data_IF_953628992996
#
_entry.id   IF_953628992996
#
_cell.length_a   1.000
_cell.length_b   1.000
_cell.length_c   1.000
_cell.angle_alpha   90.00
_cell.angle_beta   90.00
_cell.angle_gamma   90.00
#
_symmetry.space_group_name_H-M   'P 1'
#
loop_
_entity.id
_entity.type
_entity.pdbx_description
1 polymer ?
#
# COMPACT_ATOMS: atom_id res chain seq x y z
N UNK A 1 32.77 -0.88 -5.58
CA UNK A 1 32.29 0.18 -6.88
C UNK A 1 30.80 0.65 -6.53
N UNK A 2 30.51 1.50 -6.95
CA UNK A 2 29.09 2.10 -6.90
C UNK A 2 28.21 1.45 -8.26
N UNK A 3 27.39 0.81 -8.49
CA UNK A 3 26.32 1.10 -9.55
C UNK A 3 24.99 1.78 -8.81
N UNK A 4 24.49 2.50 -9.76
CA UNK A 4 23.63 3.04 -10.00
C UNK A 4 21.99 2.42 -10.27
N UNK A 5 21.45 2.06 -9.64
CA UNK A 5 20.07 1.74 -10.05
C UNK A 5 19.12 2.55 -10.69
N UNK A 6 18.22 2.27 -11.10
CA UNK A 6 16.66 3.20 -10.94
C UNK A 6 16.15 3.95 -10.07
N UNK A 7 15.84 5.06 -10.06
CA UNK A 7 14.88 5.57 -9.26
C UNK A 7 15.78 6.01 -7.78
N UNK A 8 17.08 6.41 -8.19
CA UNK A 8 17.86 7.04 -6.92
C UNK A 8 18.31 5.89 -6.04
N UNK A 9 18.06 4.77 -5.96
CA UNK A 9 18.81 3.85 -5.35
C UNK A 9 20.25 3.31 -5.46
N UNK A 10 21.00 3.02 -4.94
CA UNK A 10 22.42 3.26 -4.99
C UNK A 10 23.34 2.21 -4.32
N UNK A 11 23.71 1.15 -5.17
CA UNK A 11 24.14 -0.31 -4.70
C UNK A 11 26.09 0.12 -4.51
N UNK A 12 26.70 -0.20 -3.34
CA UNK A 12 27.85 0.36 -2.92
C UNK A 12 28.41 -0.69 -2.04
N UNK A 13 29.20 -1.51 -3.12
CA UNK A 13 29.84 -2.63 -2.14
C UNK A 13 31.07 -2.44 -1.47
N UNK A 14 31.27 -2.59 -0.41
CA UNK A 14 32.41 -2.46 0.61
C UNK A 14 33.96 -3.44 0.00
N UNK A 15 34.86 -2.67 -0.03
CA UNK A 15 35.88 -2.65 -0.37
C UNK A 15 36.60 -3.57 0.25
N UNK A 16 37.16 -4.08 -0.40
CA UNK A 16 38.68 -4.64 0.60
C UNK A 16 39.41 -3.80 1.52
N UNK A 17 39.20 -4.41 2.83
CA UNK A 17 40.34 -3.93 4.14
C UNK A 17 39.48 -2.89 4.96
N UNK A 18 37.77 -2.50 4.49
CA UNK A 18 37.02 -1.32 5.31
C UNK A 18 36.72 -2.57 6.33
N UNK A 19 36.39 -1.44 7.61
CA UNK A 19 35.77 -2.41 8.54
C UNK A 19 35.03 -1.44 9.19
N UNK A 20 33.80 -1.96 9.81
CA UNK A 20 33.01 -1.33 10.82
C UNK A 20 33.50 -0.23 11.34
N UNK A 21 32.88 0.78 11.00
CA UNK A 21 33.09 2.75 11.48
C UNK A 21 34.17 3.15 10.32
N UNK A 22 34.12 2.42 9.30
CA UNK A 22 35.19 3.09 8.52
C UNK A 22 33.86 4.47 7.67
N UNK A 23 34.67 5.27 7.39
CA UNK A 23 33.76 6.44 6.75
C UNK A 23 34.30 6.13 4.60
N UNK A 24 33.51 5.63 4.16
CA UNK A 24 33.02 5.30 2.51
C UNK A 24 33.37 6.87 1.85
N UNK A 25 33.88 7.35 0.46
CA UNK A 25 33.15 8.55 -0.02
C UNK A 25 33.37 8.07 -1.29
N UNK A 26 32.12 8.58 -1.89
CA UNK A 26 32.07 7.87 -3.31
C UNK A 26 31.37 9.78 -3.94
N UNK A 27 30.75 9.71 -4.93
CA UNK A 27 30.43 10.79 -5.64
C UNK A 27 28.93 10.37 -6.33
N UNK A 28 28.02 11.24 -5.86
CA UNK A 28 26.75 10.77 -6.72
C UNK A 28 26.49 11.77 -7.18
N UNK A 29 25.88 11.83 -8.45
CA UNK A 29 24.58 13.13 -9.19
C UNK A 29 26.20 14.57 -8.99
N UNK A 30 27.46 14.25 -8.76
CA UNK A 30 28.19 15.75 -8.98
C UNK A 30 28.36 15.86 -7.38
N UNK A 31 27.45 15.30 -6.26
CA UNK A 31 27.83 15.82 -4.79
C UNK A 31 28.81 14.35 -4.09
N UNK A 32 29.46 14.60 -3.51
CA UNK A 32 30.56 14.07 -2.44
C UNK A 32 29.68 13.45 -1.48
N UNK A 33 29.37 12.19 -0.86
CA UNK A 33 28.67 11.60 0.00
C UNK A 33 29.31 10.80 0.73
N UNK A 34 29.36 10.92 1.83
CA UNK A 34 30.24 10.14 3.13
C UNK A 34 29.24 9.02 3.77
N UNK A 35 29.44 8.10 3.62
CA UNK A 35 28.54 6.68 4.05
C UNK A 35 29.50 6.42 5.37
N UNK A 36 29.01 5.82 6.44
CA UNK A 36 29.65 5.26 7.49
C UNK A 36 29.29 3.76 6.99
N UNK A 37 30.35 2.43 7.35
CA UNK A 37 30.62 1.23 7.12
C UNK A 37 29.70 1.14 8.44
N UNK A 38 28.39 0.09 8.18
CA UNK A 38 27.79 -0.26 9.81
C UNK A 38 28.48 -1.22 10.19
N UNK A 39 28.52 -1.11 11.62
CA UNK A 39 29.62 -1.87 12.48
C UNK A 39 28.90 -3.77 12.01
N UNK A 40 29.64 -4.56 11.96
CA UNK A 40 29.26 -5.57 11.44
C UNK A 40 29.22 -6.45 10.33
N UNK A 41 29.20 -5.12 9.07
CA UNK A 41 29.60 -5.43 7.86
C UNK A 41 30.81 -5.82 7.26
N UNK A 42 31.22 -6.86 6.25
CA UNK A 42 32.17 -7.17 5.90
C UNK A 42 33.01 -6.59 4.45
N UNK A 43 33.81 -7.10 3.93
CA UNK A 43 34.34 -6.65 2.73
C UNK A 43 33.70 -7.50 1.88
N UNK A 44 33.02 -6.66 0.79
CA UNK A 44 31.81 -7.35 -0.22
C UNK A 44 30.69 -7.62 -0.22
N UNK A 45 29.82 -7.20 0.86
CA UNK A 45 28.75 -6.40 1.55
C UNK A 45 28.21 -5.50 0.66
N UNK A 46 27.01 -5.55 0.63
CA UNK A 46 26.60 -4.21 -0.52
C UNK A 46 25.32 -3.62 0.51
N UNK A 47 25.77 -2.47 0.51
CA UNK A 47 25.04 -1.20 1.29
C UNK A 47 24.17 -0.79 0.22
N UNK A 48 22.82 -0.71 0.50
CA UNK A 48 21.64 0.29 -0.23
C UNK A 48 21.69 1.31 0.30
N UNK A 49 21.10 1.98 -0.76
CA UNK A 49 21.45 3.72 -0.81
C UNK A 49 20.60 4.35 -1.06
N UNK A 50 19.46 4.61 -0.49
CA UNK A 50 18.23 5.50 -0.54
C UNK A 50 18.52 7.56 -0.93
N UNK A 51 19.06 7.49 -2.32
CA UNK A 51 19.41 8.75 -1.82
C UNK A 51 18.15 9.63 -2.94
N UNK A 52 17.41 10.57 -1.81
CA UNK A 52 16.50 11.79 -2.74
C UNK A 52 17.09 12.50 -3.86
N UNK A 53 16.41 12.44 -5.01
CA UNK A 53 15.78 13.27 -5.74
C UNK A 53 16.71 15.00 -5.43
N UNK A 54 17.54 15.79 -5.85
CA UNK A 54 17.44 16.88 -5.79
C UNK A 54 16.75 17.49 -6.73
N UNK A 55 15.23 17.37 -6.27
CA UNK A 55 14.41 18.36 -7.27
C UNK A 55 14.90 19.45 -7.80
N UNK A 56 16.12 20.41 -7.88
CA UNK A 56 16.07 21.21 -7.95
C UNK A 56 15.99 22.29 -9.77
N UNK A 57 15.52 20.83 -10.45
CA UNK A 57 14.39 21.63 -11.93
C UNK A 57 13.91 20.52 -12.53
N UNK A 58 13.02 19.97 -11.97
CA UNK A 58 12.04 18.98 -12.58
C UNK A 58 10.96 19.40 -11.82
N UNK A 59 9.97 20.23 -12.27
CA UNK A 59 9.05 20.80 -11.05
C UNK A 59 7.24 19.73 -12.01
N UNK A 60 7.62 18.57 -11.25
CA UNK A 60 6.26 17.87 -11.27
C UNK A 60 5.61 17.48 -9.87
N UNK A 61 6.40 18.64 -9.05
CA UNK A 61 5.22 18.86 -7.53
C UNK A 61 5.04 20.16 -7.37
N UNK A 62 3.93 20.08 -8.05
CA UNK A 62 3.05 21.14 -7.39
C UNK A 62 2.89 21.56 -5.96
N UNK A 63 4.26 21.79 -5.03
CA UNK A 63 3.89 22.26 -3.71
C UNK A 63 2.85 23.44 -3.39
N UNK A 64 2.34 24.38 -4.52
CA UNK A 64 1.25 24.57 -4.40
C UNK A 64 -0.25 23.75 -5.24
N UNK A 65 -0.20 22.31 -4.79
CA UNK A 65 -1.38 21.70 -5.49
C UNK A 65 -2.32 21.89 -4.52
N UNK A 66 -3.48 21.74 -4.39
CA UNK A 66 -4.60 21.69 -4.04
C UNK A 66 -4.83 20.42 -3.12
N UNK A 67 -4.05 20.54 -1.89
CA UNK A 67 -4.17 19.42 -1.01
C UNK A 67 -5.22 18.30 -1.28
N UNK A 68 -6.53 18.76 -1.70
CA UNK A 68 -7.67 18.21 -2.42
C UNK A 68 -8.18 17.42 -2.78
N UNK A 69 -6.95 17.29 -4.02
CA UNK A 69 -7.11 16.25 -5.13
C UNK A 69 -5.52 15.73 -5.52
N UNK A 70 -5.64 14.51 -5.63
CA UNK A 70 -4.38 13.24 -5.98
C UNK A 70 -4.77 12.62 -7.41
N UNK A 71 -3.50 13.30 -8.06
CA UNK A 71 -3.49 12.75 -9.22
C UNK A 71 -2.30 11.56 -9.89
N UNK A 72 -2.97 10.42 -10.40
CA UNK A 72 -2.32 9.29 -10.83
C UNK A 72 -2.26 9.02 -12.09
N UNK A 73 -0.68 9.22 -13.03
CA UNK A 73 -0.67 8.54 -13.95
C UNK A 73 -0.05 7.44 -14.32
N UNK A 74 -1.07 6.46 -15.15
CA UNK A 74 -1.07 5.61 -15.48
C UNK A 74 -0.71 5.19 -16.67
N UNK A 75 -0.25 5.99 -17.15
CA UNK A 75 0.66 5.68 -18.43
C UNK A 75 -0.38 5.66 -19.45
N UNK A 76 -0.01 6.00 -20.83
CA UNK A 76 -0.69 5.69 -22.04
C UNK A 76 -1.77 7.29 -21.57
N UNK A 77 -1.57 7.77 -21.09
CA UNK A 77 -2.61 9.33 -21.17
C UNK A 77 -3.61 8.68 -20.06
N UNK A 78 -3.74 7.66 -19.47
CA UNK A 78 -4.64 7.55 -18.69
C UNK A 78 -4.29 7.99 -16.88
N UNK A 79 -4.64 9.23 -16.66
CA UNK A 79 -4.21 10.23 -15.43
C UNK A 79 -5.45 9.83 -14.45
N UNK A 80 -5.85 9.10 -13.52
CA UNK A 80 -6.83 9.13 -12.55
C UNK A 80 -6.85 10.53 -11.53
N UNK A 81 -7.82 11.00 -11.66
CA UNK A 81 -8.11 12.39 -10.35
C UNK A 81 -8.77 12.06 -9.74
N UNK A 82 -8.58 12.38 -8.43
CA UNK A 82 -9.03 11.85 -7.16
C UNK A 82 -9.09 12.51 -6.31
N UNK A 83 -10.63 12.75 -5.32
CA UNK A 83 -10.45 14.05 -4.63
C UNK A 83 -10.83 13.53 -3.21
N UNK A 84 -9.91 14.16 -2.05
CA UNK A 84 -9.88 13.78 -0.44
C UNK A 84 -11.08 14.78 0.39
N UNK A 85 -12.17 15.61 -0.90
CA UNK A 85 -13.01 16.07 -0.05
C UNK A 85 -14.16 15.89 -1.54
N UNK A 86 -15.70 16.21 -0.47
CA UNK A 86 -16.79 16.40 -1.40
C UNK A 86 -17.21 17.42 -1.72
N UNK A 87 -17.33 17.91 -2.81
CA UNK A 87 -18.09 19.06 -2.86
C UNK A 87 -18.73 19.45 -1.93
N UNK A 88 -18.71 21.23 -2.13
CA UNK A 88 -19.87 21.60 -0.88
C UNK A 88 -21.46 21.36 -1.41
N UNK A 89 -21.36 21.38 -2.10
CA UNK A 89 -22.94 20.51 -2.75
C UNK A 89 -23.59 19.84 -1.99
N UNK A 90 -22.39 18.55 -2.27
CA UNK A 90 -22.64 17.22 -2.24
C UNK A 90 -22.58 17.04 -0.51
N UNK A 91 -22.10 17.59 0.28
CA UNK A 91 -21.36 17.95 1.91
C UNK A 91 -22.81 18.54 2.24
N UNK A 92 -23.60 19.26 2.14
CA UNK A 92 -24.76 20.47 1.97
C UNK A 92 -25.92 18.94 1.73
N UNK A 93 -25.92 18.51 0.76
CA UNK A 93 -27.03 17.27 0.78
C UNK A 93 -27.02 16.24 1.65
N UNK A 94 -25.84 15.88 1.69
CA UNK A 94 -25.56 14.44 3.15
C UNK A 94 -26.10 15.02 4.27
N UNK A 95 -25.69 16.14 4.68
CA UNK A 95 -26.10 16.63 6.07
C UNK A 95 -27.37 16.88 6.01
N UNK A 96 -28.55 17.39 4.56
CA UNK A 96 -29.72 17.81 5.22
C UNK A 96 -30.23 16.12 4.82
N UNK A 97 -29.65 15.25 4.80
CA UNK A 97 -30.68 13.54 4.83
C UNK A 97 -30.31 13.11 6.14
N UNK A 98 -30.51 13.97 6.67
CA UNK A 98 -30.40 12.98 8.33
C UNK A 98 -29.79 12.72 9.32
N UNK A 99 -28.15 12.63 8.91
CA UNK A 99 -26.95 12.48 9.43
C UNK A 99 -26.55 13.83 10.64
N UNK A 100 -27.70 14.47 11.82
CA UNK A 100 -27.14 15.27 12.28
C UNK A 100 -25.85 14.42 12.85
N UNK A 101 -24.78 15.46 12.91
CA UNK A 101 -23.14 15.71 13.82
C UNK A 101 -24.08 16.33 14.82
N UNK A 102 -23.95 14.92 15.73
CA UNK A 102 -24.09 15.29 17.39
C UNK A 102 -22.54 16.25 17.63
N UNK A 103 -23.10 17.56 17.51
CA UNK A 103 -22.24 18.68 18.19
C UNK A 103 -22.52 18.43 19.93
N UNK A 104 -22.00 17.67 20.29
CA UNK A 104 -21.83 17.46 22.05
C UNK A 104 -21.62 15.81 22.29
N UNK A 105 -19.86 15.84 22.39
CA UNK A 105 -19.64 15.18 23.29
C UNK A 105 -17.73 15.23 23.92
N UNK A 106 -17.79 15.73 24.48
CA UNK A 106 -17.02 15.79 26.04
C UNK A 106 -16.77 15.15 26.52
N UNK A 107 -17.20 14.16 26.87
CA UNK A 107 -17.51 12.68 27.41
C UNK A 107 -16.66 11.82 26.95
N UNK A 108 -16.00 11.27 27.81
CA UNK A 108 -15.42 9.99 27.75
C UNK A 108 -16.60 8.56 27.66
N UNK A 109 -16.63 8.60 27.15
CA UNK A 109 -17.13 6.40 26.66
C UNK A 109 -16.21 5.45 25.40
N UNK A 110 -15.77 4.30 26.11
CA UNK A 110 -15.15 3.72 25.40
C UNK A 110 -16.05 2.68 24.39
N UNK A 111 -16.34 3.39 23.36
CA UNK A 111 -16.85 2.73 22.35
C UNK A 111 -16.06 2.59 20.67
N UNK A 112 -16.23 2.05 19.97
CA UNK A 112 -15.83 1.38 19.18
C UNK A 112 -16.30 1.93 18.13
N UNK A 113 -16.11 3.05 17.61
CA UNK A 113 -16.36 3.77 16.07
C UNK A 113 -15.15 3.80 15.34
N UNK A 114 -15.53 2.97 14.31
CA UNK A 114 -14.13 2.49 13.56
C UNK A 114 -14.32 3.86 11.95
N UNK A 115 -14.63 5.13 12.79
CA UNK A 115 -14.35 6.21 12.18
C UNK A 115 -13.38 7.35 12.39
N UNK A 116 -11.95 6.77 12.09
CA UNK A 116 -10.95 8.38 12.46
C UNK A 116 -10.43 9.00 11.27
N UNK A 117 -11.72 9.25 9.84
CA UNK A 117 -11.11 10.11 8.95
C UNK A 117 -9.98 9.47 8.69
N UNK A 118 -9.04 8.53 8.46
CA UNK A 118 -8.57 7.95 7.84
C UNK A 118 -8.16 7.79 6.20
N UNK A 119 -9.49 7.18 5.74
CA UNK A 119 -10.10 7.18 4.88
C UNK A 119 -10.18 7.83 3.64
N UNK A 120 -9.98 9.28 3.93
CA UNK A 120 -9.65 10.52 2.93
C UNK A 120 -8.33 10.60 2.56
N UNK A 121 -7.14 9.99 3.22
CA UNK A 121 -5.83 9.82 2.81
C UNK A 121 -5.05 8.74 1.54
N UNK A 122 -4.52 9.51 0.55
CA UNK A 122 -3.39 8.92 -0.12
C UNK A 122 -2.60 7.92 0.27
N UNK A 123 -2.78 7.02 1.10
CA UNK A 123 -2.10 6.19 1.61
C UNK A 123 -0.52 5.70 0.24
N UNK A 124 0.38 5.69 0.84
CA UNK A 124 1.75 5.52 0.04
C UNK A 124 1.78 4.33 -0.42
N UNK A 125 1.64 3.51 0.93
CA UNK A 125 1.48 1.82 0.14
C UNK A 125 0.16 1.71 -0.94
N UNK A 126 -1.36 2.43 -1.03
CA UNK A 126 -2.00 2.48 -2.48
C UNK A 126 -1.08 3.01 -3.25
N UNK A 127 -0.31 4.18 -3.25
CA UNK A 127 0.27 4.65 -4.52
C UNK A 127 1.54 3.59 -4.80
N UNK A 128 2.12 2.94 -4.00
CA UNK A 128 3.13 2.22 -4.68
C UNK A 128 2.91 0.56 -5.30
N UNK A 129 1.60 0.36 -5.01
CA UNK A 129 0.68 -0.52 -5.22
C UNK A 129 0.08 0.01 -6.86
N UNK A 130 -0.52 1.11 -6.79
CA UNK A 130 -1.16 1.12 -8.15
C UNK A 130 0.07 1.35 -9.31
N UNK A 131 1.22 1.87 -8.85
CA UNK A 131 2.59 1.85 -10.10
C UNK A 131 2.82 0.25 -10.70
N UNK A 132 2.16 -1.04 -10.20
CA UNK A 132 2.61 -1.95 -10.22
C UNK A 132 1.64 -2.76 -10.84
N UNK A 133 0.70 -2.21 -11.44
CA UNK A 133 -0.07 -2.96 -12.11
C UNK A 133 -0.27 -4.14 -13.55
N UNK A 134 1.05 -3.49 -14.28
CA UNK A 134 1.55 -3.52 -15.27
C UNK A 134 2.30 -4.75 -15.15
N UNK A 135 3.27 -5.11 -13.62
CA UNK A 135 3.93 -5.98 -13.47
C UNK A 135 3.07 -7.41 -12.50
N UNK A 136 1.85 -6.71 -11.98
CA UNK A 136 1.19 -7.89 -11.28
C UNK A 136 0.02 -8.38 -12.01
N UNK A 137 -0.59 -7.75 -12.96
CA UNK A 137 -1.89 -8.18 -14.25
C UNK A 137 -0.97 -9.48 -14.67
N UNK A 138 0.23 -9.32 -15.44
CA UNK A 138 0.62 -11.19 -15.85
C UNK A 138 0.37 -12.00 -14.97
N UNK A 139 0.86 -11.38 -13.29
CA UNK A 139 0.93 -13.23 -12.42
C UNK A 139 -0.62 -13.70 -12.02
N UNK A 140 -1.85 -13.19 -12.69
CA UNK A 140 -2.92 -13.75 -12.73
C UNK A 140 -3.19 -15.06 -13.34
N UNK A 141 -3.58 -16.22 -13.12
CA UNK A 141 -3.47 -17.89 -13.32
C UNK A 141 -3.68 -17.95 -14.61
N UNK A 142 -3.01 -18.69 -15.72
CA UNK A 142 -3.58 -19.02 -17.27
C UNK A 142 -3.66 -17.36 -17.79
N UNK A 143 -3.44 -16.11 -17.55
CA UNK A 143 -2.87 -15.45 -18.12
C UNK A 143 -4.68 -14.69 -18.55
N UNK A 144 -5.56 -15.01 -17.20
CA UNK A 144 -7.16 -14.91 -17.45
C UNK A 144 -7.38 -13.73 -16.04
N UNK A 145 -8.13 -12.81 -16.09
CA UNK A 145 -8.20 -11.94 -15.53
C UNK A 145 -9.33 -12.53 -13.83
N UNK A 146 -9.40 -12.23 -12.57
CA UNK A 146 -10.05 -12.36 -12.14
C UNK A 146 -11.45 -11.92 -12.34
N UNK A 147 -12.91 -12.76 -12.37
CA UNK A 147 -14.16 -12.12 -12.93
C UNK A 147 -14.64 -11.02 -11.89
N UNK A 148 -14.56 -11.60 -10.49
CA UNK A 148 -15.47 -10.97 -9.66
C UNK A 148 -14.16 -10.64 -8.67
N UNK A 149 -13.82 -9.49 -8.49
CA UNK A 149 -12.93 -8.50 -7.34
C UNK A 149 -13.12 -7.95 -6.73
N UNK A 150 -12.85 -7.70 -5.36
CA UNK A 150 -13.37 -7.05 -4.39
C UNK A 150 -12.37 -6.46 -3.42
N UNK A 151 -12.35 -5.06 -3.01
CA UNK A 151 -10.91 -4.47 -2.72
C UNK A 151 -11.62 -3.82 -1.32
N UNK A 152 -10.83 -4.24 -0.64
CA UNK A 152 -11.36 -4.46 0.85
C UNK A 152 -10.65 -2.78 1.60
N UNK A 153 -11.20 -2.17 2.01
CA UNK A 153 -10.48 -1.15 2.87
C UNK A 153 -10.30 0.25 1.39
N UNK A 154 -11.00 0.38 0.90
CA UNK A 154 -10.31 1.33 -0.45
C UNK A 154 -10.01 2.58 -0.43
N UNK A 155 -10.59 2.82 1.02
CA UNK A 155 -10.81 4.08 1.26
C UNK A 155 -11.46 4.98 0.60
N UNK A 156 -11.79 6.69 0.87
CA UNK A 156 -13.00 7.27 0.13
C UNK A 156 -12.22 7.65 -1.10
N UNK A 157 -11.28 7.56 -1.12
CA UNK A 157 -10.08 7.62 -2.54
C UNK A 157 -10.84 6.95 -3.70
N UNK A 158 -10.47 5.26 -3.29
CA UNK A 158 -10.63 4.42 -3.99
C UNK A 158 -9.13 3.86 -4.98
N UNK A 159 -8.44 4.69 -3.88
CA UNK A 159 -7.13 4.63 -4.95
C UNK A 159 -6.46 3.13 -5.96
N UNK A 160 -6.48 2.03 -5.06
CA UNK A 160 -6.17 1.23 -5.61
C UNK A 160 -7.18 0.44 -6.36
N UNK A 161 -8.04 0.26 -6.08
CA UNK A 161 -9.24 -0.65 -6.75
C UNK A 161 -9.63 0.23 -8.02
N UNK A 162 -10.14 1.69 -8.13
CA UNK A 162 -9.79 2.54 -9.60
C UNK A 162 -8.58 2.33 -10.39
N UNK A 163 -7.22 2.15 -9.55
CA UNK A 163 -6.27 2.53 -10.28
C UNK A 163 -6.38 1.29 -11.17
N UNK A 164 -6.19 0.02 -10.82
CA UNK A 164 -6.65 -1.26 -11.10
C UNK A 164 -7.14 -1.30 -12.24
N UNK A 165 -8.75 -0.77 -12.50
CA UNK A 165 -9.72 -0.87 -13.44
C UNK A 165 -9.18 0.01 -14.22
N UNK A 166 -8.68 1.05 -14.34
CA UNK A 166 -8.01 1.79 -15.29
C UNK A 166 -7.14 1.44 -16.05
N UNK A 167 -6.41 0.08 -15.48
CA UNK A 167 -4.90 -0.24 -15.82
C UNK A 167 -5.39 -1.64 -16.99
N UNK A 168 -6.74 -1.65 -16.85
CA UNK A 168 -6.89 -3.05 -17.52
C UNK A 168 -6.96 -2.59 -18.38
N UNK A 169 -7.00 -3.78 -19.35
CA UNK A 169 -6.83 -3.64 -21.25
C UNK A 169 -8.29 -4.32 -21.54
N UNK A 170 -8.69 -3.66 -22.69
CA UNK A 170 -10.04 -4.39 -23.24
C UNK A 170 -9.78 -5.74 -23.39
N UNK A 171 -9.29 -5.98 -23.76
CA UNK A 171 -8.70 -7.49 -24.95
C UNK A 171 -8.34 -8.53 -23.69
N UNK A 172 -8.51 -7.91 -21.89
CA UNK A 172 -8.17 -9.09 -20.61
C UNK A 172 -9.31 -9.02 -20.28
N UNK A 173 -10.25 -8.29 -20.17
CA UNK A 173 -12.09 -8.45 -19.70
C UNK A 173 -12.94 -10.04 -20.70
N UNK A 174 -13.20 -10.28 -19.86
CA UNK A 174 -14.33 -11.55 -19.55
C UNK A 174 -15.86 -10.65 -19.72
N UNK A 175 -16.70 -10.78 -20.53
CA UNK A 175 -17.98 -10.11 -20.59
C UNK A 175 -18.69 -10.21 -19.14
N UNK A 176 -18.61 -9.37 -18.38
CA UNK A 176 -19.15 -9.11 -17.09
C UNK A 176 -18.47 -9.10 -15.56
N UNK A 177 -17.38 -9.02 -16.27
CA UNK A 177 -16.35 -8.73 -14.88
C UNK A 177 -16.99 -7.54 -14.05
N UNK A 178 -16.59 -7.78 -12.87
CA UNK A 178 -17.23 -6.76 -11.76
C UNK A 178 -16.23 -6.80 -10.92
N UNK A 179 -15.69 -5.57 -10.61
CA UNK A 179 -14.86 -4.86 -9.61
C UNK A 179 -15.98 -4.22 -8.19
N UNK A 180 -16.19 -4.48 -6.77
CA UNK A 180 -16.67 -4.17 -5.73
C UNK A 180 -15.61 -3.33 -4.81
N UNK A 181 -15.71 -1.94 -4.92
CA UNK A 181 -14.79 -1.19 -3.99
C UNK A 181 -15.81 -1.00 -2.88
N UNK A 182 -14.65 -1.23 -1.67
CA UNK A 182 -15.35 -1.66 0.00
C UNK A 182 -15.15 -0.36 0.72
N UNK A 183 -15.66 -0.19 1.82
CA UNK A 183 -15.30 0.12 2.83
C UNK A 183 -16.20 0.51 4.06
N UNK A 184 -15.86 1.59 5.21
CA UNK A 184 -16.92 1.62 6.45
C UNK A 184 -18.01 2.96 5.23
N UNK A 185 -18.85 2.79 5.87
CA UNK A 185 -20.03 3.76 5.66
C UNK A 185 -20.01 5.10 5.61
N UNK A 186 -19.06 5.56 6.23
CA UNK A 186 -18.19 7.22 6.07
C UNK A 186 -17.37 7.64 4.88
N UNK A 187 -17.00 6.34 4.61
CA UNK A 187 -16.00 6.58 3.50
C UNK A 187 -17.23 6.66 2.48
N UNK A 188 -18.09 6.32 2.06
CA UNK A 188 -18.82 6.05 0.76
C UNK A 188 -19.30 7.08 0.06
N UNK A 189 -19.96 8.22 0.61
CA UNK A 189 -20.19 9.17 -0.51
C UNK A 189 -18.91 9.63 -0.97
N UNK A 190 -17.73 10.07 -0.27
CA UNK A 190 -16.62 10.00 -1.25
C UNK A 190 -15.89 9.44 -2.36
N UNK A 191 -16.10 7.94 -2.28
CA UNK A 191 -16.00 7.14 -2.99
C UNK A 191 -16.42 6.96 -3.79
N UNK A 192 -18.17 7.10 -3.88
CA UNK A 192 -18.98 6.87 -4.87
C UNK A 192 -18.77 8.32 -6.04
N UNK A 193 -18.08 9.36 -5.36
CA UNK A 193 -18.28 10.27 -6.43
C UNK A 193 -16.92 10.29 -6.81
N UNK A 194 -15.74 9.84 -6.24
CA UNK A 194 -14.86 9.21 -7.45
C UNK A 194 -14.47 8.52 -8.35
N UNK A 195 -15.56 7.37 -8.07
CA UNK A 195 -15.97 6.73 -9.23
C UNK A 195 -16.72 6.70 -9.99
N UNK A 196 -17.43 7.72 -9.86
CA UNK A 196 -18.89 8.64 -11.16
C UNK A 196 -17.52 9.75 -11.67
N UNK A 197 -16.57 10.14 -11.33
CA UNK A 197 -15.69 11.32 -11.46
C UNK A 197 -15.04 10.92 -12.20
N UNK A 198 -14.07 9.33 -12.68
CA UNK A 198 -13.40 8.35 -13.15
C UNK A 198 -14.15 7.26 -14.41
N UNK A 199 -15.44 7.83 -14.16
CA UNK A 199 -15.97 6.16 -15.15
C UNK A 199 -15.92 6.47 -16.36
N UNK A 200 -15.35 7.32 -16.59
CA UNK A 200 -14.76 7.59 -18.10
C UNK A 200 -13.55 6.79 -18.21
N UNK A 201 -13.03 7.02 -17.82
CA UNK A 201 -11.18 6.05 -17.70
C UNK A 201 -11.61 3.97 -17.62
N UNK A 202 -12.84 4.17 -16.73
CA UNK A 202 -13.26 2.25 -17.11
C UNK A 202 -13.34 1.63 -18.54
N UNK A 203 -12.69 0.68 -18.63
CA UNK A 203 -12.87 -0.41 -19.90
C UNK A 203 -14.21 -0.32 -20.11
N UNK A 204 -15.02 -0.48 -21.38
CA UNK A 204 -15.71 -1.23 -21.68
C UNK A 204 -16.45 -2.60 -21.53
N UNK A 205 -17.52 -2.81 -20.53
CA UNK A 205 -17.67 -4.13 -20.12
C UNK A 205 -17.43 -4.33 -18.78
N UNK A 206 -16.23 -3.57 -18.05
CA UNK A 206 -16.13 -3.95 -16.53
C UNK A 206 -17.43 -2.99 -15.45
N UNK A 207 -17.67 -3.46 -15.01
CA UNK A 207 -19.00 -3.26 -14.16
C UNK A 207 -18.48 -3.04 -12.30
N UNK A 208 -17.91 -1.39 -12.25
CA UNK A 208 -17.49 -1.32 -11.27
C UNK A 208 -18.50 -0.23 -10.18
N UNK A 209 -18.76 -0.83 -8.92
CA UNK A 209 -19.74 -0.71 -7.54
C UNK A 209 -19.14 -0.13 -6.48
N UNK A 210 -19.50 0.72 -5.69
CA UNK A 210 -19.10 0.81 -4.26
C UNK A 210 -20.11 0.23 -3.22
N UNK A 211 -19.57 -0.22 -2.45
CA UNK A 211 -20.56 -0.58 -1.32
C UNK A 211 -19.93 -0.66 0.15
N UNK A 212 -21.01 -0.54 1.17
CA UNK A 212 -20.71 -0.49 2.57
C UNK A 212 -19.88 -1.81 2.55
N UNK A 213 -18.74 -2.20 3.57
CA UNK A 213 -18.33 -3.68 4.00
C UNK A 213 -17.62 -3.49 5.42
N UNK A 214 -18.06 -2.89 6.76
CA UNK A 214 -17.55 -3.32 7.75
C UNK A 214 -16.75 -4.65 8.01
N UNK A 215 -15.25 -4.74 8.19
CA UNK A 215 -15.22 -6.25 8.48
C UNK A 215 -15.42 -6.46 9.78
N UNK A 216 -16.00 -7.80 9.79
CA UNK A 216 -16.44 -8.37 10.84
C UNK A 216 -16.35 -9.97 10.93
N UNK A 217 -16.33 -10.55 12.25
CA UNK A 217 -15.90 -11.42 12.85
C UNK A 217 -17.01 -12.57 12.47
N UNK A 218 -18.85 -11.59 12.77
CA UNK A 218 -19.69 -12.42 12.51
C UNK A 218 -20.28 -12.63 11.31
N UNK A 219 -20.75 -13.64 10.84
CA UNK A 219 -21.22 -13.93 9.76
C UNK A 219 -22.43 -12.81 9.79
N UNK A 220 -23.18 -12.70 8.12
CA UNK A 220 -24.22 -11.51 7.91
C UNK A 220 -24.81 -12.01 8.45
N UNK A 221 -26.16 -11.60 9.80
CA UNK A 221 -27.24 -11.97 10.12
C UNK A 221 -28.09 -12.03 8.97
N UNK A 222 -28.81 -12.88 8.64
CA UNK A 222 -29.46 -13.10 7.49
C UNK A 222 -30.55 -11.51 6.92
N UNK A 223 -30.89 -10.97 7.81
CA UNK A 223 -31.60 -9.82 7.72
C UNK A 223 -30.76 -8.09 7.52
N UNK A 224 -29.92 -7.96 7.95
CA UNK A 224 -29.33 -6.94 7.84
C UNK A 224 -28.63 -6.00 7.07
N UNK A 225 -27.42 -7.30 6.45
CA UNK A 225 -26.07 -7.10 5.87
C UNK A 225 -26.24 -7.50 4.23
N UNK A 226 -25.72 -6.56 3.09
CA UNK A 226 -25.92 -6.70 1.93
C UNK A 226 -25.18 -7.66 1.11
N UNK A 227 -24.12 -8.38 1.84
CA UNK A 227 -23.61 -9.93 1.47
C UNK A 227 -23.89 -10.57 1.53
N UNK A 228 -24.94 -10.73 0.88
CA UNK A 228 -25.99 -12.33 1.00
C UNK A 228 -25.18 -13.39 1.05
N UNK A 229 -25.13 -14.51 1.71
CA UNK A 229 -23.92 -15.67 1.55
C UNK A 229 -24.70 -16.70 0.46
N UNK A 230 -25.40 -15.88 -0.22
CA UNK A 230 -25.82 -16.55 -2.08
C UNK A 230 -24.96 -16.24 -3.32
N UNK A 231 -24.01 -14.93 -2.91
CA UNK A 231 -23.63 -14.49 -4.14
C UNK A 231 -22.10 -15.48 -4.38
N UNK A 232 -21.92 -16.15 -5.08
CA UNK A 232 -20.27 -16.59 -5.42
C UNK A 232 -19.13 -15.72 -4.88
N UNK A 233 -18.64 -16.38 -4.72
CA UNK A 233 -17.23 -16.01 -4.08
C UNK A 233 -16.30 -15.08 -4.44
N UNK A 234 -15.37 -13.68 -4.27
CA UNK A 234 -14.52 -13.41 -5.17
C UNK A 234 -13.54 -14.20 -5.28
N UNK A 235 -12.79 -13.94 -7.21
CA UNK A 235 -11.82 -14.38 -7.41
C UNK A 235 -10.69 -13.83 -7.08
N UNK A 236 -10.54 -12.56 -6.74
CA UNK A 236 -9.54 -11.95 -6.27
C UNK A 236 -9.92 -10.90 -5.16
N UNK A 237 -9.53 -10.76 -4.34
CA UNK A 237 -9.29 -9.66 -3.41
C UNK A 237 -7.69 -8.61 -3.60
N UNK A 238 -8.39 -7.54 -2.96
CA UNK A 238 -7.35 -6.33 -3.38
C UNK A 238 -7.22 -5.68 -2.29
N UNK A 239 -6.64 -5.08 -1.54
CA UNK A 239 -6.39 -4.39 0.11
C UNK A 239 -4.88 -3.70 -0.19
N UNK A 240 -4.84 -2.73 0.59
CA UNK A 240 -3.63 -1.75 0.78
C UNK A 240 -3.92 -1.32 1.97
N UNK A 241 -2.48 -1.27 2.83
CA UNK A 241 -2.63 -0.91 3.93
C UNK A 241 -3.43 -0.90 5.34
N UNK A 242 -4.13 -1.98 5.04
CA UNK A 242 -5.21 -2.61 5.93
C UNK A 242 -4.95 -2.90 7.29
N UNK A 243 -3.52 -2.85 7.67
CA UNK A 243 -2.82 -3.47 9.19
C UNK A 243 -2.51 -2.92 9.89
N UNK A 244 -3.12 -1.55 9.84
CA UNK A 244 -2.65 -0.56 10.46
C UNK A 244 -3.41 -0.55 12.23
N UNK A 245 -3.94 -1.26 12.22
CA UNK A 245 -4.31 -1.17 13.37
C UNK A 245 -4.90 -2.98 13.80
N UNK A 246 -4.11 -3.06 14.48
CA UNK A 246 -3.70 -5.39 15.53
C UNK A 246 -4.97 -5.26 15.65
N UNK A 247 -5.99 -4.74 15.94
CA UNK A 247 -7.45 -4.84 16.72
C UNK A 247 -8.46 -5.85 15.54
N UNK A 248 -8.66 -4.79 14.19
CA UNK A 248 -9.06 -5.21 13.30
C UNK A 248 -8.62 -6.56 12.90
N UNK A 249 -7.30 -6.96 12.91
CA UNK A 249 -6.60 -8.38 11.66
C UNK A 249 -7.67 -9.64 12.08
N UNK A 250 -7.84 -10.40 13.09
CA UNK A 250 -9.22 -11.13 13.15
C UNK A 250 -9.92 -10.86 12.91
N UNK A 251 -10.91 -9.69 12.52
CA UNK A 251 -12.15 -9.23 11.70
C UNK A 251 -11.77 -9.64 9.96
N UNK A 252 -10.61 -8.50 9.77
CA UNK A 252 -9.95 -8.95 8.71
C UNK A 252 -9.55 -10.12 8.07
N UNK A 253 -9.28 -11.43 8.78
CA UNK A 253 -9.00 -12.79 8.35
C UNK A 253 -10.16 -13.36 8.35
N UNK A 254 -11.26 -13.48 8.87
CA UNK A 254 -12.67 -13.81 9.24
C UNK A 254 -13.44 -12.86 8.00
N UNK A 255 -13.08 -11.83 7.38
CA UNK A 255 -14.17 -11.09 6.54
C UNK A 255 -12.86 -12.12 5.06
N UNK A 256 -11.58 -11.36 4.92
CA UNK A 256 -11.44 -12.65 3.88
C UNK A 256 -11.40 -14.28 3.62
N UNK A 257 -11.93 -14.79 4.50
CA UNK A 257 -11.90 -16.53 4.33
C UNK A 257 -13.62 -16.40 4.04
N UNK A 258 -14.10 -15.55 4.03
CA UNK A 258 -15.86 -15.63 3.72
C UNK A 258 -15.47 -15.44 2.30
N UNK A 259 -14.94 -14.25 1.84
CA UNK A 259 -15.17 -13.65 0.26
C UNK A 259 -14.72 -14.40 0.16
N UNK A 260 -13.21 -14.57 -0.49
CA UNK A 260 -12.34 -15.45 -0.83
C UNK A 260 -12.45 -16.92 -1.47
N UNK A 261 -12.82 -16.74 -3.17
CA UNK A 261 -12.65 -18.05 -3.38
C UNK A 261 -11.68 -19.47 -2.73
N UNK A 262 -12.37 -20.55 -2.20
CA UNK A 262 -11.69 -21.14 -1.44
C UNK A 262 -10.73 -22.22 -2.22
N UNK A 263 -10.81 -22.43 -3.55
CA UNK A 263 -9.79 -23.15 -4.45
C UNK A 263 -9.12 -22.00 -5.43
N UNK A 264 -9.76 -21.14 -5.92
CA UNK A 264 -9.05 -20.19 -7.04
C UNK A 264 -8.05 -18.66 -6.29
N UNK A 265 -8.89 -18.60 -5.15
CA UNK A 265 -8.70 -16.88 -5.13
C UNK A 265 -7.44 -16.32 -4.34
N UNK A 266 -7.20 -15.34 -5.23
CA UNK A 266 -6.05 -14.75 -4.83
C UNK A 266 -6.44 -13.64 -4.17
N UNK A 267 -5.22 -13.07 -3.35
CA UNK A 267 -5.18 -11.48 -2.46
C UNK A 267 -3.42 -10.58 -2.88
N UNK A 268 -3.88 -10.04 -3.40
CA UNK A 268 -3.36 -8.83 -3.61
C UNK A 268 -2.83 -8.09 -2.77
N UNK A 269 -2.21 -7.42 -1.92
CA UNK A 269 -1.91 -7.04 -0.57
C UNK A 269 -0.61 -5.81 -0.87
N UNK A 270 -0.79 -4.72 -0.32
CA UNK A 270 -0.05 -4.24 -0.39
C UNK A 270 0.11 -3.91 0.96
N UNK A 271 0.74 -3.49 2.18
CA UNK A 271 1.65 -3.71 3.93
C UNK A 271 2.69 -2.87 4.24
N UNK A 272 2.54 -1.34 4.74
CA UNK A 272 3.68 -0.77 5.23
C UNK A 272 3.31 -1.09 6.67
N UNK A 273 4.88 -1.79 6.87
CA UNK A 273 4.89 -2.24 8.28
C UNK A 273 5.07 -1.40 9.20
N UNK A 274 4.18 -1.31 9.94
CA UNK A 274 4.72 -0.66 11.47
C UNK A 274 4.71 -1.26 12.66
N UNK A 275 4.27 -2.33 13.08
CA UNK A 275 4.31 -3.20 14.21
C UNK A 275 4.50 -4.90 13.42
N UNK A 276 5.30 -4.83 13.00
CA UNK A 276 5.83 -6.69 11.97
C UNK A 276 5.25 -7.67 12.67
N UNK A 277 5.56 -7.72 14.07
CA UNK A 277 5.50 -8.78 14.87
C UNK A 277 4.09 -9.21 15.44
N UNK A 278 3.00 -7.96 15.36
CA UNK A 278 1.57 -8.04 15.27
C UNK A 278 0.74 -7.97 14.09
N UNK A 279 1.51 -7.19 13.43
CA UNK A 279 0.93 -7.40 11.67
C UNK A 279 0.80 -8.79 11.14
N UNK A 280 1.47 -9.19 11.46
CA UNK A 280 2.38 -10.95 10.33
C UNK A 280 1.19 -11.64 11.38
N UNK A 281 0.78 -11.59 12.18
CA UNK A 281 -0.97 -12.40 12.26
C UNK A 281 -1.51 -12.94 11.27
N UNK A 282 -2.20 -11.88 10.43
CA UNK A 282 -3.06 -11.29 9.35
C UNK A 282 -1.90 -12.95 8.49
N UNK A 283 -0.74 -12.80 7.93
CA UNK A 283 -0.32 -13.59 7.17
C UNK A 283 -0.36 -15.06 7.52
N UNK A 284 -0.14 -15.17 8.78
CA UNK A 284 -0.43 -17.02 9.66
C UNK A 284 -1.60 -17.29 9.78
N UNK A 285 -3.02 -16.50 9.77
CA UNK A 285 -3.83 -16.76 10.04
C UNK A 285 -5.01 -16.73 9.11
N UNK A 286 -4.48 -16.21 8.08
CA UNK A 286 -5.68 -16.10 6.42
C UNK A 286 -5.71 -17.53 6.06
N UNK A 287 -4.66 -18.32 5.60
CA UNK A 287 -4.85 -19.79 5.40
C UNK A 287 -3.92 -19.51 3.90
N UNK A 288 -3.33 -18.46 3.31
CA UNK A 288 -2.72 -18.54 2.51
C UNK A 288 -1.66 -18.52 2.04
N UNK A 289 -0.67 -19.32 1.17
CA UNK A 289 0.24 -18.98 0.61
C UNK A 289 0.91 -17.47 -0.30
N UNK A 290 1.47 -16.73 0.85
CA UNK A 290 1.67 -15.59 0.67
C UNK A 290 3.10 -15.48 0.08
N UNK A 291 3.33 -14.94 -1.11
CA UNK A 291 4.44 -14.36 -2.09
C UNK A 291 4.88 -12.95 -2.14
N UNK A 292 6.33 -12.97 -1.57
CA UNK A 292 6.58 -11.18 -1.65
C UNK A 292 6.64 -10.91 -3.17
N UNK A 293 5.82 -9.89 -3.75
CA UNK A 293 5.93 -9.59 -5.33
C UNK A 293 7.09 -8.50 -5.74
N UNK A 294 8.24 -9.13 -5.83
CA UNK A 294 9.24 -7.89 -6.41
C UNK A 294 9.31 -7.75 -7.43
N UNK A 295 9.16 -6.40 -7.57
CA UNK A 295 9.17 -5.32 -9.06
C UNK A 295 10.37 -5.56 -9.76
N UNK A 296 10.55 -5.90 -11.24
CA UNK A 296 11.42 -6.02 -12.19
C UNK A 296 12.30 -4.43 -12.19
N UNK A 297 11.55 -3.62 -11.97
CA UNK A 297 12.19 -2.04 -12.00
C UNK A 297 12.58 -1.88 -10.71
N UNK A 298 12.73 -3.00 -9.88
CA UNK A 298 13.74 -2.67 -8.92
C UNK A 298 13.24 -1.63 -8.14
N UNK A 299 12.00 -1.40 -7.80
CA UNK A 299 11.39 -0.23 -7.33
C UNK A 299 11.16 -0.32 -5.64
N UNK A 300 10.94 -2.38 -5.22
CA UNK A 300 10.91 -1.98 -3.95
C UNK A 300 12.15 -2.95 -3.39
N UNK A 301 12.62 -1.97 -2.37
CA UNK A 301 13.97 -1.84 -1.64
C UNK A 301 13.75 -3.12 -0.65
N UNK A 302 12.79 -3.77 -0.20
CA UNK A 302 12.97 -4.70 0.61
C UNK A 302 13.28 -6.86 0.03
N UNK A 303 14.07 -7.29 0.14
CA UNK A 303 14.01 -8.63 -0.37
C UNK A 303 13.14 -9.61 0.50
N UNK A 304 12.85 -9.30 1.91
CA UNK A 304 12.44 -9.51 2.93
C UNK A 304 11.26 -10.03 2.81
N UNK A 305 11.18 -11.28 3.19
CA UNK A 305 9.63 -12.00 2.81
C UNK A 305 8.78 -11.50 4.14
N UNK A 306 7.61 -11.91 4.39
CA UNK A 306 6.58 -11.50 5.14
C UNK A 306 7.07 -11.94 6.99
N UNK A 307 7.93 -13.38 6.59
CA UNK A 307 8.27 -13.98 8.02
C UNK A 307 9.75 -13.57 8.65
N UNK A 308 10.57 -12.87 7.81
CA UNK A 308 11.38 -12.14 7.92
C UNK A 308 11.68 -10.72 8.39
N UNK A 309 10.59 -9.62 7.31
CA UNK A 309 10.53 -8.80 7.75
C UNK A 309 10.27 -7.98 9.17
N UNK A 310 11.46 -7.69 9.78
CA UNK A 310 11.00 -7.17 11.36
C UNK A 310 11.38 -8.03 12.06
N UNK A 311 11.38 -9.26 12.29
CA UNK A 311 11.60 -10.54 12.77
C UNK A 311 12.89 -9.84 13.82
N UNK A 312 13.36 -9.87 14.85
CA UNK A 312 14.66 -9.35 15.46
C UNK A 312 15.64 -10.76 15.49
N UNK A 313 14.93 -11.94 15.22
CA UNK A 313 15.41 -12.93 15.76
C UNK A 313 15.98 -13.46 14.47
N UNK A 314 15.67 -12.51 13.72
CA UNK A 314 15.73 -13.24 11.37
C UNK A 314 17.48 -12.32 11.70
N UNK A 315 18.45 -12.99 11.29
CA UNK A 315 19.44 -12.16 11.18
C UNK A 315 19.58 -11.26 9.65
N UNK A 316 18.43 -12.03 8.71
CA UNK A 316 18.62 -11.30 7.33
C UNK A 316 18.00 -10.13 8.10
N UNK A 317 16.78 -9.76 8.25
CA UNK A 317 16.09 -8.49 9.25
C UNK A 317 17.19 -7.30 9.36
N UNK A 318 17.96 -8.08 10.48
CA UNK A 318 18.79 -6.83 11.29
C UNK A 318 19.75 -6.67 10.55
N UNK A 319 20.37 -7.22 9.57
CA UNK A 319 21.15 -7.06 8.62
C UNK A 319 20.39 -6.09 7.57
N UNK A 320 18.90 -6.14 7.15
CA UNK A 320 18.48 -5.01 6.16
C UNK A 320 18.03 -3.65 6.88
N UNK A 321 17.83 -4.14 8.16
CA UNK A 321 17.72 -2.55 8.74
C UNK A 321 18.50 -1.72 9.64
N UNK A 322 19.96 -2.21 9.57
CA UNK A 322 21.33 -1.75 9.79
C UNK A 322 21.75 -1.06 8.67
N UNK A 323 22.07 -1.83 7.25
CA UNK A 323 22.61 -1.88 5.97
C UNK A 323 22.01 -0.59 4.94
N UNK A 324 20.17 -1.09 5.56
CA UNK A 324 19.38 0.24 4.51
C UNK A 324 19.61 1.38 5.10
N UNK A 325 20.44 2.50 4.16
CA UNK A 325 20.38 4.09 4.71
C UNK A 325 19.61 4.88 3.70
N UNK A 326 18.55 5.88 4.50
CA UNK A 326 18.22 7.23 4.24
C UNK A 326 18.55 8.05 4.62
N UNK A 327 18.28 9.42 3.41
CA UNK A 327 18.75 10.78 3.91
C UNK A 327 18.16 11.08 4.95
N UNK A 328 18.78 11.78 6.38
CA UNK A 328 18.32 12.34 7.35
C UNK A 328 19.11 13.52 7.59
N UNK A 329 18.58 14.96 7.30
CA UNK A 329 18.87 16.12 7.35
C UNK A 329 19.99 16.04 6.63
N UNK A 330 20.21 15.65 5.18
CA UNK A 330 21.23 15.25 5.00
C UNK A 330 22.54 14.52 5.20
N UNK A 331 22.24 13.53 6.02
CA UNK A 331 23.01 12.85 6.89
C UNK A 331 22.26 11.65 6.36
N UNK A 332 23.51 10.46 5.76
CA UNK A 332 23.00 8.64 6.16
C UNK A 332 22.78 8.18 7.49
N UNK A 333 21.60 7.78 7.79
CA UNK A 333 21.23 6.73 8.81
C UNK A 333 20.61 5.54 8.10
N UNK A 334 20.64 4.64 9.38
CA UNK A 334 20.31 3.08 9.51
C UNK A 334 19.05 3.00 9.51
N UNK A 335 18.11 2.39 9.26
CA UNK A 335 16.38 2.06 9.13
C UNK A 335 16.79 2.08 11.00
N UNK A 336 17.17 0.93 11.70
CA UNK A 336 17.13 0.61 12.79
C UNK A 336 18.00 1.79 13.44
N UNK A 337 18.32 2.78 13.23
CA UNK A 337 18.76 4.18 13.88
C UNK A 337 17.65 5.05 14.31
N UNK A 338 16.77 5.02 13.21
CA UNK A 338 15.68 5.56 13.32
C UNK A 338 14.62 5.34 14.22
N UNK A 339 14.48 6.54 15.21
CA UNK A 339 13.46 6.53 16.24
C UNK A 339 12.13 6.53 15.67
N UNK A 340 10.88 6.31 15.84
CA UNK A 340 9.70 6.60 15.99
C UNK A 340 9.49 7.94 16.34
N UNK A 341 10.02 8.68 17.32
CA UNK A 341 10.34 10.31 17.64
C UNK A 341 10.70 11.49 16.00
N UNK A 342 11.84 10.43 15.61
CA UNK A 342 12.31 11.20 14.67
C UNK A 342 11.84 10.95 13.19
N UNK A 343 11.49 9.61 13.38
CA UNK A 343 10.31 9.61 11.97
C UNK A 343 9.36 10.95 11.69
N UNK A 344 8.72 11.03 12.71
CA UNK A 344 7.73 12.22 12.84
C UNK A 344 8.20 13.71 12.25
N UNK A 345 9.93 13.70 12.74
CA UNK A 345 10.28 14.66 12.23
C UNK A 345 11.15 15.28 10.66
N UNK A 346 11.30 13.84 10.22
CA UNK A 346 11.60 13.95 8.64
C UNK A 346 10.82 14.90 8.03
N UNK A 347 11.45 15.31 7.04
CA UNK A 347 11.24 16.08 5.77
C UNK A 347 10.48 15.12 4.83
N UNK A 348 9.55 16.14 4.08
CA UNK A 348 8.51 14.76 3.06
C UNK A 348 9.51 13.73 2.47
N UNK A 349 10.28 14.12 1.85
CA UNK A 349 11.52 13.33 0.64
C UNK A 349 11.85 12.33 1.55
N UNK A 350 12.20 12.50 2.54
CA UNK A 350 13.01 11.69 4.11
C UNK A 350 11.98 10.63 4.35
N UNK A 351 10.68 11.02 4.98
CA UNK A 351 9.80 10.06 5.13
C UNK A 351 9.45 9.56 4.08
N UNK A 352 8.89 9.87 2.96
CA UNK A 352 8.70 8.83 2.13
C UNK A 352 9.94 7.34 1.05
N UNK A 353 11.10 8.13 1.67
CA UNK A 353 12.05 7.06 1.40
C UNK A 353 12.14 5.85 2.67
N UNK A 354 11.96 6.70 3.76
CA UNK A 354 11.86 5.61 5.05
C UNK A 354 10.38 4.91 4.70
N UNK A 355 9.44 5.47 4.40
CA UNK A 355 8.56 4.87 4.53
C UNK A 355 7.99 3.77 3.19
N UNK A 356 8.68 3.92 2.09
CA UNK A 356 8.96 2.89 0.67
C UNK A 356 9.68 1.52 1.44
N UNK A 357 10.74 2.27 2.26
CA UNK A 357 11.79 1.07 2.91
C UNK A 357 10.78 -0.08 3.70
N UNK A 358 9.82 0.22 4.25
CA UNK A 358 8.31 -0.59 5.14
C UNK A 358 7.45 -0.79 4.24
N UNK A 359 6.99 -0.48 2.66
CA UNK A 359 5.98 -0.87 1.87
C UNK A 359 6.82 -2.46 1.12
N UNK A 360 5.79 -3.44 1.19
CA UNK A 360 6.03 -4.65 0.54
C UNK A 360 4.95 -5.00 0.29
N UNK A 361 4.66 -5.48 -1.12
CA UNK A 361 3.52 -6.06 -1.97
C UNK A 361 3.51 -7.37 -2.06
N UNK A 362 2.74 -8.02 -1.43
CA UNK A 362 2.41 -9.72 -1.58
C UNK A 362 0.87 -10.25 -2.87
N UNK A 363 1.82 -11.09 -3.05
CA UNK A 363 0.46 -12.22 -3.72
C UNK A 363 0.17 -13.64 -2.76
N UNK A 364 -1.17 -13.85 -2.34
CA UNK A 364 -2.02 -14.47 -1.38
C UNK A 364 -2.47 -15.72 -2.15
N UNK A 365 -2.50 -17.07 -2.36
CA UNK A 365 -3.05 -18.02 -3.05
C UNK A 365 -3.77 -18.89 -2.30
N UNK A 366 -4.45 -19.76 -2.86
CA UNK A 366 -4.99 -20.65 -1.88
C UNK A 366 -4.04 -21.84 -2.07
N UNK A 367 -3.79 -22.65 -1.21
CA UNK A 367 -2.79 -23.60 -0.63
C UNK A 367 -3.48 -24.58 -2.05
N UNK A 368 -2.19 -25.15 -2.82
CA UNK A 368 -2.55 -26.21 -4.00
C UNK A 368 -2.85 -27.54 -3.02
N UNK A 369 -4.18 -28.09 -3.68
CA UNK A 369 -4.65 -29.36 -3.46
C UNK A 369 -3.72 -29.92 -2.97
N UNK A 370 -3.13 -30.82 -1.84
CA UNK A 370 -1.79 -31.82 -2.04
C UNK A 370 -2.30 -33.24 -2.81
#
# INVERSE_FOLDING_TARGET
>A
MASEGGNGCISLTIPEGAEGGDVLTFVVHGQELEIPVPIGSTPGDVLQLQVGRDTSGEGDDNADGDARHTKLDLGKGRILELSSQLPKELLDAVRNDGASPSENDDNNDDGDTVDDGTYALPWQSGKELSKLWDEIIPCFEGGRMPKRIVELGSGALGLVGLSFCVSLEEGLLEAKSIVLLTDVPSAMPLLQYNLEHNQSLLPDGLVVNAKPLPWTMDPPDDDNHEVKTNEPPYDCILGSDLLYNEKFIPHLVATTKRLLHPIRGIFILSVRWRKPDLEREFFQESGLEWELIQPMSGNLSCPLDWRAFGDPKNEKSNLYFHQTQISVKGKPKALADITEEESGKLLADEFKAWDRAHIQIYIGRQPKAA
#
